data_IF_078444366291
#
_entry.id   IF_078444366291
#
_cell.length_a   1.000
_cell.length_b   1.000
_cell.length_c   1.000
_cell.angle_alpha   90.00
_cell.angle_beta   90.00
_cell.angle_gamma   90.00
#
_symmetry.space_group_name_H-M   'P 1'
#
loop_
_entity.id
_entity.type
_entity.pdbx_description
1 polymer ?
#
# COMPACT_ATOMS: atom_id res chain seq x y z
N UNK A 1 -7.60 -17.89 41.65
CA UNK A 1 -8.92 -17.87 41.39
C UNK A 1 -9.71 -17.34 42.74
N UNK A 2 -10.20 -16.02 42.51
CA UNK A 2 -10.58 -15.37 43.60
C UNK A 2 -12.04 -15.38 43.73
N UNK A 3 -13.04 -15.93 44.43
CA UNK A 3 -14.27 -15.90 44.01
C UNK A 3 -14.83 -14.89 45.55
N UNK A 4 -15.67 -13.58 45.64
CA UNK A 4 -15.95 -13.02 46.38
C UNK A 4 -16.75 -13.59 47.22
N UNK A 5 -17.03 -13.59 48.68
CA UNK A 5 -17.60 -14.42 49.87
C UNK A 5 -19.04 -13.96 49.93
N UNK A 6 -20.35 -14.67 49.99
CA UNK A 6 -20.81 -14.26 49.87
C UNK A 6 -22.38 -15.24 48.40
N UNK A 7 -21.77 -15.54 47.88
CA UNK A 7 -22.86 -15.59 46.49
C UNK A 7 -23.55 -16.98 46.99
N UNK A 8 -24.71 -16.61 46.18
CA UNK A 8 -25.49 -18.09 46.19
C UNK A 8 -24.80 -19.46 45.33
N UNK A 9 -25.36 -20.46 45.77
CA UNK A 9 -24.91 -21.82 44.98
C UNK A 9 -24.82 -21.55 43.44
N UNK A 10 -25.99 -20.98 42.69
CA UNK A 10 -26.49 -20.89 41.70
C UNK A 10 -25.02 -19.94 40.70
N UNK A 11 -25.49 -18.71 41.70
CA UNK A 11 -24.26 -17.83 41.36
C UNK A 11 -22.55 -17.82 40.99
N UNK A 12 -22.47 -18.94 42.27
CA UNK A 12 -20.77 -19.56 42.34
C UNK A 12 -20.93 -20.79 40.83
N UNK A 13 -21.76 -21.27 40.41
CA UNK A 13 -21.78 -22.41 39.30
C UNK A 13 -21.54 -21.77 38.23
N UNK A 14 -22.07 -20.48 37.71
CA UNK A 14 -22.12 -19.38 36.73
C UNK A 14 -20.07 -18.70 36.21
N UNK A 15 -19.46 -18.30 37.84
CA UNK A 15 -18.68 -17.53 37.92
C UNK A 15 -17.76 -19.05 37.31
N UNK A 16 -17.67 -20.16 38.24
CA UNK A 16 -16.74 -21.13 38.40
C UNK A 16 -16.74 -21.35 36.84
N UNK A 17 -18.09 -21.85 36.35
CA UNK A 17 -17.92 -22.07 34.88
C UNK A 17 -16.92 -20.87 33.71
N UNK A 18 -17.42 -19.70 33.77
CA UNK A 18 -17.04 -19.29 32.91
C UNK A 18 -15.17 -18.99 33.23
N UNK A 19 -14.60 -18.95 34.20
CA UNK A 19 -13.38 -18.82 35.06
C UNK A 19 -12.50 -19.91 34.40
N UNK A 20 -13.44 -21.22 34.50
CA UNK A 20 -12.59 -22.53 34.13
C UNK A 20 -12.60 -22.18 32.87
N UNK A 21 -13.38 -21.44 31.51
CA UNK A 21 -13.28 -21.31 30.41
C UNK A 21 -12.33 -20.50 30.28
N UNK A 22 -11.87 -19.30 30.54
CA UNK A 22 -10.30 -18.76 30.74
C UNK A 22 -9.63 -19.40 30.91
N UNK A 23 -8.98 -20.27 31.85
CA UNK A 23 -8.40 -21.27 31.57
C UNK A 23 -8.35 -22.20 30.71
N UNK A 24 -9.22 -22.72 30.28
CA UNK A 24 -9.23 -23.98 29.42
C UNK A 24 -9.12 -23.21 27.90
N UNK A 25 -9.16 -22.14 27.74
CA UNK A 25 -8.38 -21.39 26.25
C UNK A 25 -7.35 -20.70 26.67
N UNK A 26 -6.90 -20.89 27.78
CA UNK A 26 -5.82 -19.86 27.77
C UNK A 26 -5.47 -18.93 28.13
N UNK A 27 -6.42 -17.97 28.05
CA UNK A 27 -6.79 -16.42 28.32
C UNK A 27 -5.99 -15.88 28.74
N UNK A 28 -5.47 -16.27 29.81
CA UNK A 28 -4.18 -15.62 30.91
C UNK A 28 -3.24 -16.00 30.12
N UNK A 29 -3.03 -16.24 29.08
CA UNK A 29 -1.53 -16.21 28.46
C UNK A 29 -1.96 -15.43 27.35
N UNK A 30 -2.40 -15.50 26.99
CA UNK A 30 -2.96 -14.35 25.18
C UNK A 30 -2.80 -13.06 25.60
N UNK A 31 -4.03 -12.87 26.53
CA UNK A 31 -3.74 -11.53 27.11
C UNK A 31 -2.41 -10.69 27.15
N UNK A 32 -1.58 -11.31 28.29
CA UNK A 32 -0.05 -10.68 28.73
C UNK A 32 0.34 -10.81 27.25
N UNK A 33 0.46 -11.77 26.32
CA UNK A 33 1.24 -11.33 24.93
C UNK A 33 0.55 -10.72 23.82
N UNK A 34 -0.69 -10.40 23.92
CA UNK A 34 -1.46 -9.18 23.41
C UNK A 34 -0.80 -8.24 24.14
N UNK A 35 -0.68 -7.76 24.63
CA UNK A 35 -0.01 -6.65 25.42
C UNK A 35 1.38 -6.13 25.46
N UNK A 36 2.61 -7.37 25.51
CA UNK A 36 3.65 -7.20 24.80
C UNK A 36 3.34 -6.95 23.55
N UNK A 37 2.57 -7.15 23.07
CA UNK A 37 2.67 -6.78 21.22
C UNK A 37 2.50 -5.42 21.55
N UNK A 38 1.12 -4.77 21.99
CA UNK A 38 0.56 -3.62 22.04
C UNK A 38 1.64 -2.78 22.80
N UNK A 39 2.83 -3.31 23.73
CA UNK A 39 3.67 -2.22 23.94
C UNK A 39 4.69 -2.01 22.86
N UNK A 40 4.91 -3.33 21.95
CA UNK A 40 6.17 -3.28 21.15
C UNK A 40 5.45 -1.82 19.83
N UNK A 41 4.27 -1.58 19.85
CA UNK A 41 2.95 -1.13 18.72
C UNK A 41 2.89 -0.43 19.27
N UNK A 42 3.16 0.36 20.48
CA UNK A 42 2.58 1.48 21.16
C UNK A 42 2.35 2.57 20.58
N UNK A 43 2.74 3.17 19.81
CA UNK A 43 2.67 4.12 18.61
C UNK A 43 1.26 3.92 17.57
N UNK A 44 0.79 2.79 17.28
CA UNK A 44 -0.50 2.29 16.37
C UNK A 44 -1.78 1.95 17.18
N UNK A 45 -1.97 3.22 16.60
CA UNK A 45 -3.76 3.28 17.25
C UNK A 45 -4.63 1.59 16.74
N UNK A 46 -4.52 0.83 15.81
CA UNK A 46 -4.95 0.02 15.56
C UNK A 46 -5.12 -0.98 16.29
N UNK A 47 -3.55 -1.45 16.69
CA UNK A 47 -3.06 -2.06 17.56
C UNK A 47 -3.99 -1.72 19.31
N UNK A 48 -4.14 -1.13 19.19
CA UNK A 48 -4.83 -0.56 20.40
C UNK A 48 -6.29 -0.75 20.20
N UNK A 49 -6.76 -0.47 19.16
CA UNK A 49 -8.16 -0.98 18.83
C UNK A 49 -8.41 -2.71 18.87
N UNK A 50 -7.28 -2.89 18.75
CA UNK A 50 -7.35 -5.15 18.43
C UNK A 50 -7.56 -5.42 19.51
N UNK A 51 -6.38 -4.75 20.57
CA UNK A 51 -6.28 -5.31 22.38
C UNK A 51 -7.91 -4.70 22.70
N UNK A 52 -8.31 -3.73 22.89
CA UNK A 52 -9.73 -3.67 23.06
C UNK A 52 -10.82 -4.77 22.38
N UNK A 53 -10.74 -5.05 21.43
CA UNK A 53 -11.95 -5.73 20.93
C UNK A 53 -11.77 -7.29 20.95
N UNK A 54 -10.59 -8.03 20.84
CA UNK A 54 -10.02 -9.15 21.19
C UNK A 54 -10.33 -9.32 22.97
N UNK A 55 -9.93 -8.40 23.95
CA UNK A 55 -10.60 -8.38 25.28
C UNK A 55 -12.10 -8.29 25.06
N UNK A 56 -12.64 -7.94 24.75
CA UNK A 56 -14.30 -7.54 24.81
C UNK A 56 -14.67 -8.97 24.06
N UNK A 57 -13.96 -9.48 23.19
CA UNK A 57 -14.29 -10.91 22.46
C UNK A 57 -14.22 -11.97 23.13
N UNK A 58 -13.32 -11.90 23.74
CA UNK A 58 -13.06 -12.88 24.83
C UNK A 58 -13.83 -13.41 25.96
N UNK A 59 -14.72 -12.30 26.35
CA UNK A 59 -15.62 -11.48 27.63
C UNK A 59 -16.62 -12.59 26.91
N UNK A 60 -17.25 -12.04 25.71
CA UNK A 60 -18.24 -12.66 25.45
C UNK A 60 -18.18 -13.90 25.00
N UNK A 61 -17.32 -14.12 24.25
CA UNK A 61 -17.36 -16.09 24.06
C UNK A 61 -17.40 -16.88 25.04
N UNK A 62 -17.17 -16.52 26.57
CA UNK A 62 -17.02 -16.80 27.83
C UNK A 62 -18.14 -17.15 28.24
N UNK A 63 -19.22 -15.94 28.44
CA UNK A 63 -20.49 -15.73 28.85
C UNK A 63 -21.53 -16.45 27.42
N UNK A 64 -21.33 -17.04 26.54
CA UNK A 64 -22.07 -17.49 25.57
C UNK A 64 -21.56 -19.02 25.80
N UNK A 65 -19.82 -19.36 26.06
CA UNK A 65 -19.96 -21.01 26.35
C UNK A 65 -20.62 -21.49 27.73
N UNK A 66 -21.35 -20.25 28.69
CA UNK A 66 -21.54 -20.76 30.33
C UNK A 66 -23.03 -20.69 29.81
N UNK A 67 -23.72 -19.95 28.80
CA UNK A 67 -25.32 -20.29 28.45
C UNK A 67 -25.70 -21.33 27.55
N UNK A 68 -24.43 -21.90 26.57
CA UNK A 68 -24.45 -23.21 26.18
C UNK A 68 -24.77 -24.30 26.86
N UNK A 69 -23.49 -24.50 28.12
CA UNK A 69 -23.63 -25.51 28.94
C UNK A 69 -25.04 -25.28 29.50
N UNK A 70 -25.73 -24.44 29.90
CA UNK A 70 -26.76 -24.24 30.97
C UNK A 70 -28.40 -24.53 30.14
N UNK A 71 -28.29 -25.31 28.57
CA UNK A 71 -29.50 -25.29 28.01
C UNK A 71 -30.31 -23.99 27.78
N UNK A 72 -29.25 -22.49 28.10
CA UNK A 72 -30.31 -21.28 27.33
C UNK A 72 -31.44 -21.01 27.67
N UNK A 73 -31.78 -21.39 28.88
CA UNK A 73 -33.09 -21.14 29.12
C UNK A 73 -33.43 -20.08 29.87
N UNK A 74 -34.58 -19.22 29.70
CA UNK A 74 -34.45 -17.44 29.40
C UNK A 74 -34.30 -17.28 31.06
N UNK A 75 -34.95 -18.16 32.30
CA UNK A 75 -35.06 -17.89 33.71
C UNK A 75 -32.81 -18.22 33.95
N UNK A 76 -32.24 -18.86 33.07
CA UNK A 76 -31.13 -18.97 33.84
C UNK A 76 -30.48 -17.43 32.63
N UNK A 77 -30.39 -17.42 31.89
CA UNK A 77 -29.79 -16.02 31.05
C UNK A 77 -30.40 -14.94 32.25
N UNK A 78 -31.43 -14.49 32.65
CA UNK A 78 -31.67 -13.61 33.60
C UNK A 78 -31.08 -13.73 35.04
N UNK A 79 -31.17 -15.03 35.13
CA UNK A 79 -30.01 -15.08 36.98
C UNK A 79 -28.29 -14.47 36.41
N UNK A 80 -27.75 -15.32 35.30
CA UNK A 80 -26.83 -14.84 34.60
C UNK A 80 -26.46 -13.58 34.60
N UNK A 81 -27.23 -12.55 34.43
CA UNK A 81 -26.99 -11.11 34.12
C UNK A 81 -27.43 -10.70 35.29
N UNK A 82 -28.52 -11.14 36.05
CA UNK A 82 -28.57 -10.59 37.59
C UNK A 82 -27.05 -10.83 38.22
N UNK A 83 -25.95 -11.84 38.34
CA UNK A 83 -25.57 -12.16 38.50
C UNK A 83 -23.86 -11.21 38.46
N UNK A 84 -23.96 -11.33 36.75
CA UNK A 84 -23.07 -10.25 36.33
C UNK A 84 -23.15 -8.94 36.97
N UNK A 85 -24.30 -7.93 37.13
CA UNK A 85 -24.59 -7.14 37.38
C UNK A 85 -24.46 -6.56 38.64
N UNK A 86 -24.93 -7.60 39.68
CA UNK A 86 -24.33 -7.36 41.20
C UNK A 86 -22.74 -7.05 41.60
N UNK A 87 -21.74 -8.69 41.04
CA UNK A 87 -20.62 -8.42 40.32
C UNK A 87 -20.05 -6.95 40.04
N UNK A 88 -20.34 -6.44 39.28
CA UNK A 88 -20.24 -5.05 38.54
C UNK A 88 -20.75 -3.99 39.77
N UNK A 89 -21.46 -4.20 40.39
CA UNK A 89 -22.13 -2.80 41.30
C UNK A 89 -21.15 -3.04 42.60
N UNK A 90 -21.05 -4.20 43.31
CA UNK A 90 -19.94 -4.67 44.60
C UNK A 90 -18.70 -4.41 44.32
N UNK A 91 -18.05 -4.34 42.88
CA UNK A 91 -16.53 -3.95 43.16
C UNK A 91 -16.60 -2.71 42.54
N UNK A 92 -16.27 -1.39 42.97
CA UNK A 92 -15.77 -0.24 42.57
C UNK A 92 -14.60 -0.54 41.66
N UNK A 93 -14.81 -0.54 40.59
CA UNK A 93 -14.18 -0.90 39.71
C UNK A 93 -12.53 0.06 39.72
N UNK A 94 -11.45 -0.15 40.07
CA UNK A 94 -10.09 0.50 39.60
C UNK A 94 -9.50 -0.13 38.02
N UNK A 95 -9.63 0.47 37.37
CA UNK A 95 -9.70 0.43 36.04
C UNK A 95 -7.98 -0.55 35.78
N UNK A 96 -7.59 -1.68 36.48
CA UNK A 96 -6.22 -2.10 36.24
C UNK A 96 -6.10 -3.80 36.10
N UNK A 97 -6.96 -4.60 36.93
CA UNK A 97 -6.53 -5.44 37.19
C UNK A 97 -7.38 -6.62 35.82
N UNK A 98 -6.46 -6.69 34.93
CA UNK A 98 -6.50 -7.88 33.93
C UNK A 98 -7.09 -9.05 33.66
N UNK A 99 -7.63 -9.29 35.28
CA UNK A 99 -8.41 -10.80 35.53
C UNK A 99 -9.73 -10.86 36.51
N UNK A 100 -9.88 -9.32 36.29
CA UNK A 100 -11.20 -9.49 37.08
C UNK A 100 -12.36 -9.82 36.83
N UNK A 101 -13.07 -10.95 37.29
CA UNK A 101 -14.83 -11.18 36.39
C UNK A 101 -15.88 -10.02 36.12
N UNK A 102 -15.14 -8.84 37.06
CA UNK A 102 -16.12 -8.20 36.17
C UNK A 102 -15.36 -7.05 35.39
N UNK A 103 -14.44 -7.15 34.91
CA UNK A 103 -13.41 -5.76 34.50
C UNK A 103 -14.25 -6.03 32.55
N UNK A 104 -14.48 -5.07 32.37
CA UNK A 104 -15.01 -4.61 30.94
C UNK A 104 -16.35 -4.08 30.63
N UNK A 105 -16.64 -4.27 29.35
CA UNK A 105 -18.26 -3.51 29.36
C UNK A 105 -19.58 -4.47 29.76
N UNK A 106 -19.75 -4.05 30.96
CA UNK A 106 -20.92 -5.08 31.43
C UNK A 106 -21.94 -4.85 30.71
N UNK A 107 -22.51 -3.30 30.45
CA UNK A 107 -23.83 -3.41 29.88
C UNK A 107 -23.80 -3.69 28.46
N UNK A 108 -22.43 -4.45 27.51
CA UNK A 108 -22.72 -4.93 26.59
C UNK A 108 -22.78 -6.38 26.89
N UNK A 109 -21.88 -7.13 28.08
CA UNK A 109 -22.10 -7.93 28.46
C UNK A 109 -23.39 -8.67 28.84
N UNK A 110 -23.80 -8.44 29.63
CA UNK A 110 -25.92 -8.67 29.60
C UNK A 110 -26.35 -8.43 27.99
N UNK A 111 -26.37 -7.66 27.63
CA UNK A 111 -26.89 -7.41 26.02
C UNK A 111 -26.80 -8.11 25.42
N UNK A 112 -25.34 -8.65 25.42
CA UNK A 112 -25.16 -10.15 24.68
C UNK A 112 -25.83 -11.28 25.08
N UNK A 113 -25.70 -11.43 26.57
CA UNK A 113 -25.99 -12.53 27.54
C UNK A 113 -27.79 -12.81 26.88
N UNK A 114 -28.74 -11.78 26.80
CA UNK A 114 -30.32 -11.87 27.04
C UNK A 114 -30.17 -12.03 25.57
N UNK A 115 -29.21 -10.73 24.66
CA UNK A 115 -30.05 -11.31 23.02
C UNK A 115 -29.16 -12.61 22.27
N UNK A 116 -28.50 -13.48 23.10
CA UNK A 116 -27.96 -14.94 22.61
C UNK A 116 -29.33 -16.16 21.71
N UNK A 117 -28.48 -15.51 20.90
CA UNK A 117 -28.86 -17.03 19.49
C UNK A 117 -27.87 -17.88 19.22
N UNK A 118 -28.07 -19.11 18.79
CA UNK A 118 -27.24 -19.83 18.85
C UNK A 118 -26.45 -19.67 17.20
N UNK A 119 -25.54 -19.37 16.60
CA UNK A 119 -24.79 -19.12 15.96
C UNK A 119 -25.05 -20.10 14.32
N UNK A 120 -26.03 -19.52 13.59
CA UNK A 120 -26.04 -20.24 12.16
C UNK A 120 -24.62 -20.68 11.69
N UNK A 121 -24.85 -22.07 11.20
CA UNK A 121 -23.58 -22.67 10.71
C UNK A 121 -22.93 -22.14 9.88
N UNK A 122 -24.10 -20.95 8.62
CA UNK A 122 -22.96 -20.39 7.48
C UNK A 122 -22.88 -19.11 8.06
N UNK A 123 -22.96 -18.72 9.35
CA UNK A 123 -22.03 -17.58 9.73
C UNK A 123 -20.47 -17.37 10.26
N UNK A 124 -20.47 -19.11 10.39
CA UNK A 124 -19.29 -19.49 10.41
C UNK A 124 -18.41 -19.50 9.18
N UNK A 125 -18.83 -20.32 8.38
CA UNK A 125 -18.36 -20.30 6.67
C UNK A 125 -18.00 -18.88 6.34
N UNK A 126 -18.93 -18.12 6.21
CA UNK A 126 -18.54 -16.58 6.08
C UNK A 126 -17.48 -15.62 6.48
N UNK A 127 -17.07 -16.50 8.00
CA UNK A 127 -16.44 -15.78 8.75
C UNK A 127 -14.92 -16.59 8.11
N UNK A 128 -14.72 -17.40 8.42
CA UNK A 128 -13.40 -18.10 7.70
C UNK A 128 -13.27 -17.86 6.21
N UNK A 129 -14.42 -17.64 5.44
CA UNK A 129 -13.74 -17.18 3.94
C UNK A 129 -13.15 -15.75 3.64
N UNK A 130 -13.90 -14.83 4.56
CA UNK A 130 -13.59 -13.45 4.66
C UNK A 130 -11.89 -13.76 5.32
N UNK A 131 -11.46 -14.21 6.63
CA UNK A 131 -10.33 -14.37 7.14
C UNK A 131 -9.24 -15.02 6.74
N UNK A 132 -9.37 -15.73 5.46
CA UNK A 132 -8.65 -16.45 4.60
C UNK A 132 -8.27 -15.67 3.53
N UNK A 133 -10.11 -14.46 2.60
CA UNK A 133 -9.53 -13.48 1.91
C UNK A 133 -8.07 -12.65 2.48
N UNK A 134 -8.54 -12.22 3.07
CA UNK A 134 -7.86 -11.19 4.27
C UNK A 134 -6.39 -11.89 5.09
N UNK A 135 -6.43 -12.96 4.82
CA UNK A 135 -4.85 -13.47 5.32
C UNK A 135 -3.99 -13.76 3.76
N UNK A 136 -4.82 -14.16 2.36
CA UNK A 136 -4.08 -14.45 1.55
C UNK A 136 -3.70 -12.58 0.92
N UNK A 137 -4.58 -11.89 1.26
CA UNK A 137 -4.46 -10.22 0.60
C UNK A 137 -3.43 -9.88 1.48
N UNK A 138 -2.97 -10.44 2.88
CA UNK A 138 -1.89 -9.85 3.50
C UNK A 138 -0.68 -10.61 3.36
N UNK A 139 -1.03 -11.74 3.20
CA UNK A 139 0.41 -12.85 2.88
C UNK A 139 0.82 -13.03 1.65
N UNK A 140 -0.02 -12.33 0.82
CA UNK A 140 0.39 -12.18 -0.79
C UNK A 140 1.00 -10.83 -0.79
N UNK A 141 2.53 -10.80 0.03
CA UNK A 141 3.60 -9.65 -0.51
C UNK A 141 3.49 -9.72 -2.20
N UNK A 142 3.11 -8.70 -3.22
CA UNK A 142 3.13 -8.37 -4.42
C UNK A 142 4.14 -9.24 -4.54
N UNK A 143 4.04 -10.37 -5.60
CA UNK A 143 5.14 -10.42 -6.48
C UNK A 143 5.67 -9.57 -7.53
N UNK A 144 6.39 -8.91 -7.07
CA UNK A 144 7.46 -7.64 -7.83
C UNK A 144 7.63 -8.81 -8.77
N UNK A 145 7.07 -8.91 -10.16
CA UNK A 145 7.30 -9.39 -11.63
C UNK A 145 8.29 -8.80 -11.92
N UNK A 146 9.04 -7.97 -11.57
CA UNK A 146 10.49 -7.23 -12.12
C UNK A 146 11.00 -7.88 -13.61
N UNK A 147 10.69 -9.48 -13.60
CA UNK A 147 11.35 -9.67 -14.78
C UNK A 147 10.44 -9.84 -15.82
N UNK A 148 9.07 -9.78 -15.69
CA UNK A 148 8.18 -9.39 -17.12
C UNK A 148 8.32 -8.36 -17.64
N UNK A 149 9.07 -7.18 -17.32
CA UNK A 149 9.21 -5.92 -17.51
C UNK A 149 10.84 -6.17 -17.97
N UNK A 150 11.38 -6.25 -17.85
CA UNK A 150 12.72 -6.39 -17.98
C UNK A 150 13.10 -7.72 -19.16
N UNK A 151 12.30 -8.31 -18.71
CA UNK A 151 12.29 -9.97 -19.73
C UNK A 151 12.32 -9.29 -21.30
N UNK A 152 10.73 -8.10 -21.24
CA UNK A 152 10.35 -7.82 -22.35
C UNK A 152 11.22 -6.66 -23.33
N UNK A 153 11.58 -6.10 -22.37
CA UNK A 153 12.90 -4.90 -22.86
C UNK A 153 13.82 -5.86 -23.07
N UNK A 154 14.69 -6.92 -22.21
CA UNK A 154 15.92 -7.88 -23.36
C UNK A 154 15.31 -7.97 -24.35
N UNK A 155 14.32 -8.86 -24.93
CA UNK A 155 13.79 -9.67 -25.88
C UNK A 155 14.02 -8.41 -26.90
N UNK A 156 13.79 -6.99 -27.08
CA UNK A 156 13.55 -6.24 -27.90
C UNK A 156 14.92 -5.92 -28.45
N UNK A 157 16.32 -6.09 -27.70
CA UNK A 157 17.45 -4.93 -27.77
C UNK A 157 18.49 -6.34 -28.06
N UNK A 158 17.66 -7.60 -28.47
CA UNK A 158 19.31 -8.68 -28.83
C UNK A 158 20.54 -8.51 -28.56
N UNK A 159 20.60 -8.57 -26.81
CA UNK A 159 21.57 -8.80 -25.89
C UNK A 159 21.55 -10.58 -25.91
N UNK A 160 22.67 -11.26 -25.97
CA UNK A 160 22.89 -12.32 -25.97
C UNK A 160 22.77 -12.74 -24.89
N UNK A 161 21.53 -13.01 -24.49
CA UNK A 161 21.03 -13.96 -23.20
C UNK A 161 22.24 -15.28 -23.29
N UNK A 162 23.19 -15.21 -22.61
CA UNK A 162 24.06 -16.82 -22.32
C UNK A 162 23.23 -17.83 -21.76
N UNK A 163 23.08 -18.64 -22.62
CA UNK A 163 22.19 -19.97 -21.55
C UNK A 163 23.26 -20.65 -20.89
N UNK A 164 22.23 -21.31 -20.02
CA UNK A 164 22.92 -21.68 -18.52
C UNK A 164 23.15 -21.37 -17.50
N UNK A 165 22.02 -21.14 -16.75
CA UNK A 165 22.16 -21.73 -15.55
C UNK A 165 20.70 -22.05 -14.68
N UNK A 166 20.08 -23.05 -15.06
CA UNK A 166 18.74 -23.13 -14.00
C UNK A 166 19.04 -23.46 -12.97
N UNK A 167 19.23 -22.43 -11.95
CA UNK A 167 19.32 -22.41 -10.79
C UNK A 167 18.44 -20.66 -9.70
N UNK A 168 17.76 -21.28 -8.71
CA UNK A 168 16.93 -20.56 -8.38
C UNK A 168 17.47 -18.87 -7.75
N UNK A 169 16.80 -18.10 -8.94
CA UNK A 169 17.35 -16.48 -8.76
C UNK A 169 16.85 -16.23 -7.62
N UNK A 170 17.67 -15.45 -7.10
CA UNK A 170 17.39 -15.05 -5.80
C UNK A 170 16.40 -13.65 -6.42
N UNK A 171 15.04 -13.30 -5.09
CA UNK A 171 14.20 -12.57 -5.27
C UNK A 171 15.21 -10.86 -5.39
N UNK A 172 15.23 -10.65 -6.76
CA UNK A 172 15.49 -8.98 -7.47
C UNK A 172 14.89 -8.17 -6.87
N UNK A 173 15.95 -7.21 -5.51
CA UNK A 173 15.33 -6.47 -4.59
C UNK A 173 14.84 -5.12 -5.49
N UNK A 174 13.94 -4.38 -5.04
CA UNK A 174 13.41 -3.02 -5.82
C UNK A 174 14.56 -2.58 -6.16
N UNK A 175 15.75 -1.96 -5.38
CA UNK A 175 16.71 -1.18 -5.72
C UNK A 175 17.74 -1.37 -6.83
N UNK A 176 18.09 -3.08 -7.19
CA UNK A 176 18.42 -3.78 -8.30
C UNK A 176 17.75 -3.28 -9.64
N UNK A 177 16.43 -3.49 -9.48
CA UNK A 177 15.58 -3.27 -10.47
C UNK A 177 15.70 -1.94 -10.52
N UNK A 178 15.81 -1.16 -10.05
CA UNK A 178 15.92 0.48 -10.49
C UNK A 178 16.87 0.87 -10.72
N UNK A 179 18.05 0.11 -10.11
CA UNK A 179 19.53 0.53 -10.71
C UNK A 179 19.78 0.19 -12.24
N UNK A 180 19.64 -1.27 -12.59
CA UNK A 180 19.17 -1.49 -14.13
C UNK A 180 18.50 -0.93 -15.03
N UNK A 181 17.28 -0.26 -14.22
CA UNK A 181 16.47 0.77 -15.37
C UNK A 181 17.38 1.86 -15.58
N UNK A 182 18.00 2.58 -14.32
CA UNK A 182 18.70 3.31 -14.69
C UNK A 182 20.04 3.58 -15.52
N UNK A 183 20.36 2.44 -15.54
CA UNK A 183 21.28 1.88 -16.59
C UNK A 183 21.31 1.26 -17.92
N UNK A 184 20.05 0.90 -18.54
CA UNK A 184 19.39 0.76 -19.41
C UNK A 184 19.70 2.02 -20.54
N UNK A 185 20.16 1.38 -21.85
CA UNK A 185 20.60 2.58 -22.90
C UNK A 185 19.81 2.20 -24.24
N UNK A 186 18.85 2.60 -24.52
CA UNK A 186 18.69 2.56 -26.00
C UNK A 186 19.11 3.24 -27.20
N UNK A 187 18.90 2.60 -28.03
CA UNK A 187 19.42 2.46 -29.52
C UNK A 187 19.35 2.58 -30.63
N UNK A 188 18.77 3.03 -31.70
CA UNK A 188 18.59 2.84 -33.65
C UNK A 188 19.30 2.42 -33.92
N UNK A 189 19.15 1.98 -35.32
CA UNK A 189 19.78 1.40 -36.49
C UNK A 189 21.00 2.57 -37.32
N UNK A 190 19.39 3.47 -37.49
CA UNK A 190 19.63 5.00 -38.35
C UNK A 190 20.30 5.72 -37.45
N UNK A 191 20.39 6.92 -37.94
CA UNK A 191 20.98 8.47 -37.51
C UNK A 191 19.31 9.38 -37.35
N UNK A 192 18.03 8.47 -37.33
CA UNK A 192 16.97 9.47 -37.63
C UNK A 192 16.34 8.70 -37.12
N UNK A 193 15.20 8.41 -36.15
CA UNK A 193 14.05 7.84 -35.72
C UNK A 193 13.21 7.27 -36.91
N UNK A 194 12.87 6.24 -37.12
CA UNK A 194 11.91 5.92 -38.01
C UNK A 194 10.39 5.47 -37.83
N UNK A 195 9.54 4.85 -38.05
CA UNK A 195 8.35 4.25 -37.69
C UNK A 195 8.75 2.58 -37.27
N UNK A 196 9.64 2.11 -37.79
CA UNK A 196 10.94 0.55 -37.88
C UNK A 196 11.14 0.84 -36.01
N UNK A 197 11.52 2.34 -35.90
CA UNK A 197 12.05 2.02 -34.51
C UNK A 197 11.07 2.62 -33.57
N UNK A 198 9.56 2.29 -33.68
CA UNK A 198 8.22 2.75 -32.61
C UNK A 198 8.51 1.85 -31.38
N UNK A 199 8.84 0.69 -31.60
CA UNK A 199 8.36 -0.38 -30.65
C UNK A 199 9.68 0.30 -29.69
N UNK A 200 10.81 0.03 -29.97
CA UNK A 200 12.46 0.82 -29.71
C UNK A 200 12.16 2.30 -28.52
N UNK A 201 11.31 3.21 -29.08
CA UNK A 201 11.05 4.16 -28.49
C UNK A 201 9.94 4.13 -27.72
N UNK A 202 8.83 3.51 -27.72
CA UNK A 202 7.79 3.08 -26.91
C UNK A 202 8.24 2.59 -25.94
N UNK A 203 9.67 1.31 -25.85
CA UNK A 203 9.75 0.56 -24.72
C UNK A 203 10.92 1.59 -23.82
N UNK A 204 11.70 2.68 -24.48
CA UNK A 204 12.27 3.65 -23.82
C UNK A 204 11.71 4.57 -23.06
N UNK A 205 10.48 4.61 -23.48
CA UNK A 205 9.59 5.09 -22.79
C UNK A 205 8.95 4.77 -21.39
N UNK A 206 8.78 3.84 -21.67
CA UNK A 206 7.98 2.81 -20.35
C UNK A 206 8.56 2.57 -19.09
N UNK A 207 10.39 2.32 -20.19
CA UNK A 207 11.56 2.11 -18.98
C UNK A 207 11.64 3.08 -18.13
N UNK A 208 11.54 4.77 -18.71
CA UNK A 208 11.32 5.68 -18.40
C UNK A 208 10.74 5.84 -16.89
N UNK A 209 9.18 5.93 -17.44
CA UNK A 209 7.72 5.72 -16.88
C UNK A 209 8.14 4.49 -15.39
N UNK A 210 8.89 3.69 -15.27
CA UNK A 210 8.70 2.52 -14.53
C UNK A 210 9.89 2.89 -13.69
N UNK A 211 10.84 3.22 -14.35
CA UNK A 211 12.15 3.79 -12.89
C UNK A 211 11.59 5.26 -12.67
N UNK A 212 11.21 6.01 -13.00
CA UNK A 212 10.34 7.23 -12.44
C UNK A 212 9.36 7.27 -11.00
N UNK A 213 8.63 5.92 -11.28
CA UNK A 213 7.47 6.13 -10.96
C UNK A 213 7.85 4.83 -9.65
N UNK A 214 8.74 4.11 -9.97
CA UNK A 214 9.12 2.97 -9.13
C UNK A 214 9.76 3.72 -7.89
N UNK A 215 10.88 4.96 -8.21
CA UNK A 215 11.59 5.40 -6.96
C UNK A 215 10.74 6.38 -6.14
N UNK A 216 9.45 7.00 -6.87
CA UNK A 216 9.07 7.42 -6.03
C UNK A 216 8.29 6.66 -5.30
N UNK A 217 7.80 5.38 -5.45
CA UNK A 217 6.81 4.44 -4.58
C UNK A 217 8.35 3.75 -3.68
N UNK A 218 9.26 3.67 -3.97
CA UNK A 218 10.21 2.75 -2.96
C UNK A 218 11.42 4.02 -2.63
N UNK A 219 11.30 5.35 -2.33
CA UNK A 219 11.72 6.47 -1.90
C UNK A 219 12.96 5.89 -1.90
N UNK A 220 13.79 5.79 -3.47
CA UNK A 220 15.10 5.67 -3.68
C UNK A 220 15.12 6.59 -4.40
N UNK A 221 16.67 7.02 -4.44
CA UNK A 221 17.37 8.13 -5.51
C UNK A 221 17.72 7.48 -6.55
N UNK A 222 17.48 7.89 -7.68
CA UNK A 222 17.72 7.59 -8.99
C UNK A 222 18.41 8.29 -9.78
N UNK A 223 19.03 8.11 -10.90
CA UNK A 223 19.82 8.82 -11.99
C UNK A 223 19.02 9.09 -13.47
N UNK A 224 18.88 9.86 -14.16
CA UNK A 224 18.02 9.86 -15.31
C UNK A 224 18.79 10.11 -16.78
N UNK A 225 20.35 10.79 -16.22
CA UNK A 225 21.62 10.70 -16.93
C UNK A 225 21.13 10.07 -18.21
N UNK A 226 21.22 8.77 -18.21
CA UNK A 226 21.00 7.46 -19.63
C UNK A 226 19.86 8.07 -20.33
N UNK A 227 18.70 8.73 -19.76
CA UNK A 227 17.18 8.97 -20.38
C UNK A 227 17.50 10.56 -21.26
N UNK A 228 17.76 11.81 -19.83
CA UNK A 228 17.70 13.03 -20.45
C UNK A 228 19.49 13.66 -20.43
N UNK A 229 19.44 14.12 -21.61
CA UNK A 229 21.08 14.82 -22.05
C UNK A 229 20.86 16.51 -21.28
N UNK A 230 19.68 17.06 -21.82
CA UNK A 230 19.95 18.38 -21.10
C UNK A 230 19.81 18.55 -19.55
N UNK A 231 21.06 19.67 -18.99
CA UNK A 231 20.70 19.46 -17.52
C UNK A 231 20.01 20.38 -17.19
N UNK A 232 19.17 21.27 -17.62
CA UNK A 232 17.72 22.07 -17.06
C UNK A 232 16.55 20.95 -17.11
N UNK A 233 16.60 19.92 -18.11
CA UNK A 233 15.43 19.46 -17.96
C UNK A 233 15.63 18.25 -16.75
N UNK A 234 17.20 17.68 -16.42
CA UNK A 234 17.35 16.80 -15.65
C UNK A 234 17.32 17.27 -14.24
N UNK A 235 17.83 18.50 -14.19
CA UNK A 235 17.17 19.21 -12.75
C UNK A 235 16.14 19.10 -12.33
N UNK A 236 15.10 19.54 -13.33
CA UNK A 236 13.55 19.79 -13.32
C UNK A 236 13.06 18.76 -12.74
N UNK A 237 13.67 17.43 -13.58
CA UNK A 237 13.17 15.89 -13.32
C UNK A 237 13.44 15.56 -12.05
N UNK A 238 14.68 15.73 -11.39
CA UNK A 238 15.31 15.38 -10.23
C UNK A 238 14.63 16.40 -9.39
N UNK A 239 14.04 17.21 -9.10
CA UNK A 239 13.32 18.36 -8.63
C UNK A 239 11.91 17.94 -8.20
N UNK A 240 10.84 17.03 -9.68
CA UNK A 240 10.36 16.99 -9.48
C UNK A 240 10.29 15.11 -8.80
N UNK A 241 10.87 14.72 -9.13
CA UNK A 241 10.81 13.32 -8.32
C UNK A 241 11.14 13.31 -6.28
N UNK A 242 12.02 14.23 -6.65
CA UNK A 242 11.86 14.68 -4.60
C UNK A 242 10.56 15.33 -4.03
N UNK A 243 9.85 16.48 -4.92
CA UNK A 243 8.70 16.36 -4.85
C UNK A 243 7.26 15.63 -4.30
N UNK A 244 7.35 14.63 -5.28
CA UNK A 244 6.62 13.80 -5.61
C UNK A 244 6.60 12.55 -4.66
N UNK A 245 8.12 11.99 -4.19
CA UNK A 245 8.73 11.48 -3.09
C UNK A 245 7.86 12.01 -1.45
N UNK A 246 8.15 13.61 -1.43
CA UNK A 246 7.30 13.88 -0.28
C UNK A 246 5.71 13.65 0.00
N UNK A 247 5.76 14.47 -1.40
CA UNK A 247 3.99 14.54 -1.18
C UNK A 247 3.24 12.55 -1.22
N UNK A 248 3.82 11.69 -1.62
CA UNK A 248 3.62 10.09 -1.28
C UNK A 248 3.55 10.05 0.05
N UNK A 249 5.00 10.44 0.93
CA UNK A 249 4.78 10.09 2.31
C UNK A 249 3.87 11.08 3.14
N UNK A 250 3.09 12.01 2.51
CA UNK A 250 2.22 12.67 3.18
C UNK A 250 0.94 12.19 3.03
N UNK A 251 0.95 11.10 1.82
CA UNK A 251 -0.31 10.26 1.78
C UNK A 251 -1.26 11.55 0.76
N UNK A 252 -0.47 12.32 0.07
CA UNK A 252 -0.88 13.74 -0.68
C UNK A 252 -2.00 13.29 -2.24
N UNK A 253 -1.31 12.18 -2.51
CA UNK A 253 -2.33 11.70 -4.19
C UNK A 253 -3.12 10.29 -4.13
N UNK A 254 -4.21 10.82 -4.67
CA UNK A 254 -4.93 10.12 -5.46
C UNK A 254 -4.22 8.46 -6.35
N UNK A 255 -3.13 8.90 -6.51
CA UNK A 255 -2.58 7.64 -7.79
C UNK A 255 -1.16 6.90 -7.25
N UNK A 256 -1.64 6.03 -7.46
CA UNK A 256 -0.58 4.65 -6.83
C UNK A 256 0.30 4.83 -7.75
N UNK A 257 1.70 5.13 -6.86
CA UNK A 257 2.64 4.49 -7.72
C UNK A 257 3.47 2.99 -7.55
N UNK A 258 4.36 3.04 -8.70
CA UNK A 258 4.65 1.45 -8.40
C UNK A 258 5.91 1.05 -9.25
N UNK A 259 6.77 0.64 -9.35
CA UNK A 259 7.74 -0.40 -10.36
C UNK A 259 7.24 -0.68 -11.47
N UNK A 260 5.93 -1.41 -11.39
CA UNK A 260 5.39 -2.61 -12.65
C UNK A 260 4.09 -1.59 -13.07
N UNK A 261 3.78 -0.68 -14.13
CA UNK A 261 2.98 0.04 -14.89
C UNK A 261 2.08 -0.63 -15.89
N UNK A 262 0.93 -0.88 -16.18
CA UNK A 262 0.37 -1.19 -16.79
C UNK A 262 0.05 -0.19 -17.94
N UNK A 263 0.62 -0.83 -19.08
CA UNK A 263 0.41 0.03 -20.32
C UNK A 263 -0.59 0.19 -21.38
N UNK A 264 -1.29 1.10 -21.64
CA UNK A 264 -2.52 0.64 -22.81
C UNK A 264 -1.28 1.21 -24.20
N UNK A 265 -2.28 1.07 -25.26
CA UNK A 265 -1.88 1.96 -26.79
C UNK A 265 -1.48 3.01 -26.52
N UNK A 266 -0.05 3.13 -27.21
CA UNK A 266 0.83 4.39 -27.14
C UNK A 266 0.60 5.17 -28.58
N UNK A 267 -0.16 6.24 -27.95
CA UNK A 267 0.11 7.49 -29.00
C UNK A 267 1.98 7.96 -29.53
N UNK A 268 2.06 7.53 -30.79
CA UNK A 268 3.38 7.54 -31.50
C UNK A 268 3.08 8.59 -32.49
N UNK A 269 3.93 9.81 -32.84
CA UNK A 269 3.60 10.94 -33.17
C UNK A 269 4.79 11.98 -33.77
N UNK A 270 5.77 11.55 -35.42
CA UNK A 270 6.64 12.77 -35.88
C UNK A 270 6.05 13.82 -35.98
N UNK A 271 7.06 14.56 -35.38
CA UNK A 271 7.15 16.01 -35.58
C UNK A 271 7.97 16.70 -36.43
N UNK A 272 8.85 15.76 -36.28
CA UNK A 272 10.27 16.57 -37.24
C UNK A 272 10.90 15.07 -37.73
N UNK A 273 12.05 16.06 -38.75
CA UNK A 273 13.24 14.39 -38.79
C UNK A 273 13.58 13.92 -37.81
N UNK A 274 14.11 14.50 -36.38
CA UNK A 274 14.34 13.96 -35.75
C UNK A 274 13.70 14.54 -34.19
N UNK A 275 12.36 14.34 -34.31
CA UNK A 275 11.64 14.91 -32.73
C UNK A 275 10.10 14.08 -33.57
N UNK A 276 9.71 12.83 -31.99
CA UNK A 276 8.92 12.22 -32.19
C UNK A 276 8.43 12.55 -30.95
N UNK A 277 6.84 12.44 -30.99
CA UNK A 277 5.98 12.66 -29.62
C UNK A 277 5.57 11.58 -29.10
N UNK A 278 5.76 10.84 -27.78
CA UNK A 278 4.79 9.61 -27.72
C UNK A 278 3.90 9.90 -26.24
N UNK A 279 2.64 9.17 -26.44
CA UNK A 279 2.18 9.15 -25.03
C UNK A 279 1.80 8.27 -24.80
N UNK A 280 1.89 7.86 -23.41
CA UNK A 280 2.20 6.49 -22.63
C UNK A 280 0.90 6.84 -21.81
N UNK A 281 -0.29 6.55 -21.66
CA UNK A 281 -0.99 5.74 -20.81
C UNK A 281 -0.74 5.08 -20.10
N UNK A 282 -0.67 5.38 -18.70
CA UNK A 282 -0.49 3.90 -17.81
C UNK A 282 -1.19 3.98 -16.48
N UNK A 283 -1.51 2.87 -16.18
CA UNK A 283 -2.06 2.32 -14.63
C UNK A 283 -1.09 1.51 -13.63
N UNK A 284 -1.44 1.62 -12.15
CA UNK A 284 -0.50 0.99 -11.07
C UNK A 284 -1.87 0.57 -10.32
N UNK A 285 -2.01 -0.48 -10.20
CA UNK A 285 -3.62 -1.19 -9.17
C UNK A 285 -5.03 -0.60 -9.68
N UNK A 286 -5.21 -0.09 -10.75
CA UNK A 286 -6.39 0.72 -10.94
C UNK A 286 -6.41 2.04 -11.41
N UNK A 287 -4.90 2.48 -10.48
CA UNK A 287 -5.12 4.17 -10.60
C UNK A 287 -4.16 4.17 -12.16
N UNK A 288 -5.11 5.52 -13.06
CA UNK A 288 -4.20 5.87 -14.46
C UNK A 288 -3.86 7.72 -14.26
N UNK A 289 -2.74 7.11 -15.17
CA UNK A 289 -2.15 8.72 -16.02
C UNK A 289 -1.64 8.12 -16.90
N UNK A 290 -1.10 9.58 -17.51
CA UNK A 290 -0.18 9.82 -19.15
C UNK A 290 1.06 10.18 -18.61
N UNK A 291 1.99 9.96 -19.46
CA UNK A 291 3.12 10.23 -19.29
C UNK A 291 3.61 10.18 -20.95
N UNK A 292 3.95 12.20 -21.38
CA UNK A 292 4.30 12.16 -22.45
C UNK A 292 5.48 13.33 -22.83
N UNK A 293 6.23 12.69 -23.52
CA UNK A 293 7.62 13.23 -23.83
C UNK A 293 7.79 13.38 -25.59
N UNK A 294 8.51 13.98 -25.53
CA UNK A 294 9.48 14.13 -27.01
C UNK A 294 10.96 13.69 -26.33
N UNK A 295 10.95 12.98 -27.82
CA UNK A 295 11.89 12.10 -28.22
C UNK A 295 12.93 12.58 -28.92
N UNK A 296 13.98 12.70 -29.09
CA UNK A 296 15.57 12.79 -30.19
C UNK A 296 16.28 11.77 -30.27
N UNK A 297 17.31 11.26 -31.13
CA UNK A 297 18.06 10.81 -31.06
C UNK A 297 19.62 12.09 -31.30
N UNK A 298 20.42 11.34 -30.02
CA UNK A 298 22.10 11.86 -30.34
C UNK A 298 22.68 10.82 -30.10
N UNK A 299 23.50 10.56 -31.38
CA UNK A 299 24.74 9.89 -31.79
C UNK A 299 24.00 7.80 -31.58
N UNK A 300 22.33 8.26 -32.58
CA UNK A 300 21.86 7.34 -32.45
C UNK A 300 21.22 6.25 -30.78
N UNK A 301 21.38 6.99 -29.75
CA UNK A 301 21.04 6.64 -28.69
C UNK A 301 20.06 7.62 -28.41
N UNK A 302 18.59 7.13 -27.96
CA UNK A 302 17.40 7.95 -27.43
C UNK A 302 17.22 8.99 -26.21
N UNK A 303 17.34 10.21 -26.86
CA UNK A 303 17.14 11.01 -25.51
C UNK A 303 15.81 11.64 -25.29
N UNK A 304 15.11 11.44 -23.88
CA UNK A 304 13.63 12.60 -24.26
C UNK A 304 14.42 14.33 -23.61
N UNK A 305 13.65 14.96 -24.77
CA UNK A 305 14.20 16.72 -24.85
C UNK A 305 13.29 17.08 -24.05
N UNK A 306 11.86 16.83 -23.88
CA UNK A 306 10.78 17.59 -22.87
C UNK A 306 10.05 16.58 -22.21
N UNK A 307 9.45 16.49 -21.21
CA UNK A 307 8.46 15.27 -20.53
C UNK A 307 7.26 16.06 -19.79
N UNK A 308 6.12 15.19 -19.51
CA UNK A 308 5.04 15.98 -19.21
C UNK A 308 4.13 14.98 -18.36
N UNK A 309 3.92 15.48 -17.43
CA UNK A 309 2.92 14.32 -16.52
C UNK A 309 1.30 14.50 -16.68
N UNK A 310 0.27 14.08 -17.12
CA UNK A 310 -0.84 14.04 -18.00
C UNK A 310 -2.14 14.73 -16.58
N UNK A 311 -1.56 15.33 -15.27
CA UNK A 311 -2.25 15.50 -14.41
C UNK A 311 -2.68 17.29 -14.69
N UNK A 312 -3.63 17.44 -14.32
CA UNK A 312 -4.53 18.80 -14.74
C UNK A 312 -3.88 19.22 -13.67
N UNK A 313 -3.85 19.21 -12.18
CA UNK A 313 -3.84 20.32 -11.42
C UNK A 313 -2.41 19.67 -10.48
N UNK A 314 -1.62 19.02 -11.46
CA UNK A 314 0.20 18.39 -10.83
C UNK A 314 0.76 19.61 -10.64
N UNK A 315 1.76 19.72 -9.48
CA UNK A 315 2.77 20.35 -9.68
C UNK A 315 3.71 20.64 -11.46
N UNK A 316 3.91 19.57 -11.92
CA UNK A 316 4.28 19.55 -13.38
C UNK A 316 3.22 20.78 -14.00
N UNK A 317 2.28 21.09 -14.11
CA UNK A 317 1.14 21.65 -14.80
C UNK A 317 1.01 23.21 -14.27
N UNK A 318 1.34 23.40 -12.90
CA UNK A 318 1.29 24.72 -11.99
C UNK A 318 2.45 25.75 -12.56
N UNK A 319 3.85 25.18 -12.65
CA UNK A 319 5.18 24.98 -13.23
C UNK A 319 5.46 25.84 -14.08
N UNK A 320 5.02 24.36 -15.50
CA UNK A 320 5.63 24.53 -16.72
C UNK A 320 4.07 25.01 -17.50
N UNK A 321 3.02 25.11 -16.99
CA UNK A 321 1.82 25.34 -17.71
C UNK A 321 0.61 24.48 -18.32
N UNK A 322 -0.33 25.15 -18.30
CA UNK A 322 -1.77 24.26 -18.51
C UNK A 322 -1.92 23.07 -19.55
N UNK A 323 -1.90 21.63 -19.93
CA UNK A 323 -1.84 21.32 -20.94
C UNK A 323 -2.53 21.87 -21.80
N UNK A 324 -3.63 22.58 -21.99
CA UNK A 324 -4.41 23.10 -22.81
C UNK A 324 -3.45 24.08 -24.21
N UNK A 325 -2.70 24.67 -22.90
CA UNK A 325 -1.63 25.89 -23.23
C UNK A 325 -0.12 25.20 -23.73
N UNK A 326 0.20 24.37 -22.64
CA UNK A 326 1.85 23.86 -23.22
C UNK A 326 1.49 22.53 -23.70
N UNK A 327 1.35 22.65 -25.31
CA UNK A 327 1.51 21.74 -25.80
C UNK A 327 3.03 20.86 -25.76
N UNK A 328 3.34 19.83 -25.73
CA UNK A 328 4.89 19.60 -26.21
C UNK A 328 5.36 19.01 -27.90
N UNK A 329 5.79 20.39 -28.10
CA UNK A 329 6.65 20.36 -30.08
C UNK A 329 7.76 21.29 -30.08
N UNK A 330 8.45 22.17 -28.92
CA UNK A 330 9.18 22.10 -28.89
C UNK A 330 10.54 21.98 -28.59
N UNK A 331 11.59 21.40 -29.66
CA UNK A 331 12.19 20.55 -28.59
C UNK A 331 13.67 20.91 -27.64
N UNK A 332 13.66 22.70 -27.82
CA UNK A 332 14.44 23.15 -27.62
C UNK A 332 14.06 24.30 -26.16
N UNK A 333 12.86 24.04 -25.87
CA UNK A 333 12.35 24.46 -24.62
C UNK A 333 13.08 25.32 -23.17
N UNK A 334 13.88 23.77 -23.28
CA UNK A 334 14.74 23.58 -22.05
C UNK A 334 16.10 24.69 -22.10
N UNK A 335 16.32 25.47 -23.35
CA UNK A 335 17.59 26.00 -23.51
C UNK A 335 17.09 27.61 -23.71
N UNK A 336 15.76 27.86 -23.51
CA UNK A 336 15.39 29.02 -23.14
C UNK A 336 15.44 29.35 -21.64
N UNK A 337 16.85 30.28 -21.39
CA UNK A 337 16.77 30.54 -19.94
C UNK A 337 15.49 31.13 -19.28
N UNK A 338 14.97 32.21 -20.19
CA UNK A 338 14.22 32.99 -19.09
C UNK A 338 13.06 32.42 -18.87
N UNK A 339 12.49 31.01 -19.97
CA UNK A 339 11.51 30.51 -19.33
C UNK A 339 12.19 29.34 -18.41
N UNK A 340 12.76 28.82 -18.22
CA UNK A 340 14.03 27.99 -17.45
C UNK A 340 13.23 28.20 -15.82
N UNK A 341 13.96 29.62 -16.09
CA UNK A 341 14.49 30.23 -14.50
C UNK A 341 12.81 30.59 -13.86
N UNK A 342 11.66 30.75 -15.15
CA UNK A 342 10.50 31.12 -13.94
C UNK A 342 10.07 29.71 -13.60
N UNK A 343 10.16 28.63 -14.66
CA UNK A 343 9.74 27.28 -14.14
C UNK A 343 10.22 27.06 -12.58
N UNK A 344 11.74 27.08 -12.46
CA UNK A 344 12.31 26.83 -11.30
C UNK A 344 11.95 28.17 -9.80
N UNK A 345 11.61 29.47 -10.71
CA UNK A 345 10.91 30.54 -9.16
C UNK A 345 9.72 30.21 -8.75
N UNK A 346 8.73 28.87 -9.60
CA UNK A 346 7.68 28.60 -8.94
C UNK A 346 7.68 27.43 -8.57
N UNK A 347 9.13 26.35 -9.05
CA UNK A 347 9.04 25.18 -8.55
C UNK A 347 9.54 25.70 -6.49
N UNK A 348 10.34 26.52 -6.54
CA UNK A 348 10.36 27.11 -5.13
C UNK A 348 9.22 27.48 -4.20
N UNK A 349 8.75 28.06 -5.07
CA UNK A 349 7.28 28.86 -4.45
C UNK A 349 6.46 27.88 -3.73
N UNK A 350 6.23 26.09 -4.37
CA UNK A 350 6.05 25.05 -3.82
C UNK A 350 6.52 24.17 -2.58
N UNK A 351 7.51 24.77 -2.38
CA UNK A 351 8.31 23.92 -1.32
C UNK A 351 8.03 24.82 -0.06
N UNK A 352 7.63 25.82 -0.23
CA UNK A 352 6.93 26.52 1.22
C UNK A 352 5.90 26.00 2.07
#
# INVERSE_FOLDING_TARGET
MYLPNGLHDEERSYILLHEQTHIKRYDHIIKPVAFLILSVHWFNPLVWIAFMLMSRDMEFSCDEHVLKKMNSDMDIKKSYASSLLSLATDRHILNGSPLAFGEGNVKGRIKNVLNYRKPRFWLLFFSIVIMIAVGIGLLSNPVIKGKDALGQIADSNNIPLSEEASLELPETSAAEILSDLSNLQFSIKRDQISDDDRETVVTFGKAFVNLYTGAIAEQKAVTFKNYISNENLLKYTNKMLELEQRKELKGEFSVIFGLENEFTEAEFKQLDENLYYVNLPFSNQGSGMSFKMLVQTENKILKIVDLYFGNKDGVDTIVTGHPAVRKLHDSKRWEDQEWVDGVFEKLEKIEI
#
